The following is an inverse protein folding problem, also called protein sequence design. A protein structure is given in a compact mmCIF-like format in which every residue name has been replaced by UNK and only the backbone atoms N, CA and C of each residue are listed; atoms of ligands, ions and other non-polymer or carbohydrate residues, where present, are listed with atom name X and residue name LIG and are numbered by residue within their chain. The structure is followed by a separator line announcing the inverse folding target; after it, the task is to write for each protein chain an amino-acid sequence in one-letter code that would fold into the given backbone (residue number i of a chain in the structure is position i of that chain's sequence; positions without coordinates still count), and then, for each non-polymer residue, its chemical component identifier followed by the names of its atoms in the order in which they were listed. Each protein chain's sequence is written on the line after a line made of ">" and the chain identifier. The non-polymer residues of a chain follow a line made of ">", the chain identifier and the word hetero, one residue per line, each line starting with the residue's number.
data_IF_170904810365
#
_entry.id   IF_170904810365
#
_cell.length_a   1.000
_cell.length_b   1.000
_cell.length_c   1.000
_cell.angle_alpha   90.00
_cell.angle_beta   90.00
_cell.angle_gamma   90.00
#
_symmetry.space_group_name_H-M   'P 1'
#
loop_
_entity.id
_entity.type
_entity.pdbx_description
1 polymer ?
#
# COMPACT_ATOMS: atom_id res chain seq x y z
N UNK A 1 -28.69 -1.55 10.52
CA UNK A 1 -27.19 -0.88 10.01
C UNK A 1 -26.31 -1.90 9.68
N UNK A 2 -26.19 -3.46 10.40
CA UNK A 2 -25.24 -3.56 9.29
C UNK A 2 -25.56 -4.13 7.70
N UNK A 3 -26.33 -4.61 7.05
CA UNK A 3 -27.14 -4.46 6.28
C UNK A 3 -26.55 -3.11 5.46
N UNK A 4 -26.84 -2.21 5.73
CA UNK A 4 -26.53 -0.77 5.00
C UNK A 4 -24.98 -0.61 4.65
N UNK A 5 -24.47 -0.62 5.51
CA UNK A 5 -22.74 -0.93 5.42
C UNK A 5 -22.57 -1.42 4.11
N UNK A 6 -23.44 -3.17 4.76
CA UNK A 6 -22.84 -4.55 3.16
C UNK A 6 -23.27 -3.80 2.09
N UNK A 7 -24.50 -3.13 2.17
CA UNK A 7 -25.22 -2.60 0.70
C UNK A 7 -24.00 -1.45 -0.05
N UNK A 8 -23.57 -0.45 1.08
CA UNK A 8 -22.47 1.05 0.73
C UNK A 8 -21.38 -0.13 -0.12
N UNK A 9 -20.80 -0.72 0.79
CA UNK A 9 -19.14 -1.51 0.46
C UNK A 9 -19.48 -2.84 -0.34
N UNK A 10 -20.72 -3.07 -0.49
CA UNK A 10 -20.79 -4.33 -2.00
C UNK A 10 -21.72 -4.23 -3.30
N UNK A 11 -22.89 -3.11 -2.57
CA UNK A 11 -23.82 -2.99 -3.77
C UNK A 11 -23.45 -3.35 -5.29
N UNK A 12 -22.29 -2.09 -5.57
CA UNK A 12 -22.35 -1.93 -7.25
C UNK A 12 -21.41 -3.58 -7.50
N UNK A 13 -20.94 -3.85 -6.65
CA UNK A 13 -19.87 -4.97 -7.13
C UNK A 13 -20.61 -6.52 -7.06
N UNK A 14 -21.53 -6.50 -6.13
CA UNK A 14 -21.99 -7.81 -6.00
C UNK A 14 -23.30 -8.14 -7.95
N UNK A 15 -23.73 -6.71 -7.75
CA UNK A 15 -24.48 -6.21 -9.02
C UNK A 15 -23.74 -6.89 -10.42
N UNK A 16 -22.56 -6.08 -10.35
CA UNK A 16 -21.69 -6.25 -11.25
C UNK A 16 -21.18 -7.51 -11.76
N UNK A 17 -21.10 -8.32 -10.71
CA UNK A 17 -20.64 -10.25 -10.68
C UNK A 17 -21.94 -10.85 -11.26
N UNK A 18 -23.32 -10.52 -10.59
CA UNK A 18 -23.99 -11.27 -11.11
C UNK A 18 -24.66 -10.96 -12.41
N UNK A 19 -24.40 -9.53 -13.03
CA UNK A 19 -24.48 -9.34 -14.60
C UNK A 19 -23.57 -10.05 -15.54
N UNK A 20 -22.10 -10.11 -14.90
CA UNK A 20 -20.95 -10.75 -15.37
C UNK A 20 -21.55 -12.10 -15.89
N UNK A 21 -22.05 -12.78 -14.88
CA UNK A 21 -21.93 -14.42 -14.98
C UNK A 21 -23.23 -14.64 -15.32
N UNK A 22 -24.42 -13.63 -15.80
CA UNK A 22 -25.58 -14.05 -16.72
C UNK A 22 -24.92 -13.78 -18.31
N UNK A 23 -24.11 -12.81 -18.57
CA UNK A 23 -23.46 -12.14 -19.56
C UNK A 23 -22.50 -13.25 -19.98
N UNK A 24 -21.82 -13.97 -19.52
CA UNK A 24 -20.97 -15.52 -19.53
C UNK A 24 -21.76 -16.67 -20.00
N UNK A 25 -23.06 -16.94 -19.13
CA UNK A 25 -24.08 -17.99 -19.60
C UNK A 25 -25.03 -18.07 -20.57
N UNK A 26 -24.68 -16.12 -21.15
CA UNK A 26 -25.56 -16.25 -22.63
C UNK A 26 -24.20 -16.26 -24.07
N UNK A 27 -22.54 -15.99 -23.60
CA UNK A 27 -21.83 -16.03 -24.67
C UNK A 27 -21.65 -17.52 -25.36
N UNK A 28 -22.43 -18.13 -26.21
CA UNK A 28 -22.26 -19.35 -26.85
C UNK A 28 -21.21 -19.27 -28.53
N UNK A 29 -20.94 -18.30 -28.70
CA UNK A 29 -19.60 -17.86 -30.00
C UNK A 29 -18.04 -18.33 -29.59
N UNK A 30 -18.24 -18.23 -30.36
CA UNK A 30 -16.32 -19.14 -30.63
C UNK A 30 -15.59 -17.90 -30.17
N UNK A 31 -16.00 -16.50 -31.17
CA UNK A 31 -15.02 -15.47 -30.98
C UNK A 31 -15.38 -14.85 -29.59
N UNK A 32 -16.12 -15.39 -28.74
CA UNK A 32 -16.21 -15.00 -27.21
C UNK A 32 -15.50 -15.60 -26.58
N UNK A 33 -15.22 -16.98 -26.73
CA UNK A 33 -14.12 -17.87 -26.07
C UNK A 33 -12.78 -17.18 -26.34
N UNK A 34 -12.42 -16.97 -28.04
CA UNK A 34 -11.30 -16.52 -28.02
C UNK A 34 -10.40 -15.30 -27.59
N UNK A 35 -11.93 -14.83 -27.57
CA UNK A 35 -11.69 -13.08 -26.55
C UNK A 35 -11.70 -13.54 -25.04
N UNK A 36 -11.84 -13.96 -24.11
CA UNK A 36 -12.22 -14.53 -23.04
C UNK A 36 -10.66 -15.49 -23.19
N UNK A 37 -10.32 -15.99 -23.80
CA UNK A 37 -9.17 -17.13 -23.52
C UNK A 37 -7.60 -15.98 -23.50
N UNK A 38 -7.79 -15.04 -24.58
CA UNK A 38 -7.05 -13.71 -24.21
C UNK A 38 -6.93 -13.02 -23.21
N UNK A 39 -7.72 -12.57 -22.92
CA UNK A 39 -8.11 -12.01 -21.51
C UNK A 39 -7.69 -12.83 -20.49
N UNK A 40 -8.08 -13.94 -20.24
CA UNK A 40 -7.30 -14.95 -19.29
C UNK A 40 -5.62 -14.88 -19.74
N UNK A 41 -5.15 -14.93 -20.51
CA UNK A 41 -3.67 -15.11 -20.94
C UNK A 41 -3.29 -13.63 -20.46
N UNK A 42 -3.53 -12.61 -21.18
CA UNK A 42 -3.57 -11.32 -20.59
C UNK A 42 -3.47 -11.02 -18.69
N UNK A 43 -4.14 -10.99 -18.07
CA UNK A 43 -4.03 -11.34 -16.95
C UNK A 43 -3.32 -12.39 -15.92
N UNK A 44 -2.66 -13.85 -16.87
CA UNK A 44 -2.36 -14.27 -16.42
C UNK A 44 -0.44 -13.60 -16.61
N UNK A 45 -0.33 -12.91 -17.52
CA UNK A 45 0.21 -12.22 -17.90
C UNK A 45 0.77 -11.26 -16.89
N UNK A 46 -0.38 -10.29 -16.23
CA UNK A 46 0.04 -8.85 -15.15
C UNK A 46 0.40 -9.58 -14.39
N UNK A 47 -0.84 -10.96 -13.86
CA UNK A 47 -0.16 -11.43 -12.64
C UNK A 47 1.24 -11.93 -12.14
N UNK A 48 2.05 -12.09 -13.51
CA UNK A 48 3.32 -12.61 -13.37
C UNK A 48 4.31 -11.30 -13.56
N UNK A 49 3.71 -10.17 -14.05
CA UNK A 49 4.68 -9.53 -13.82
C UNK A 49 4.38 -8.46 -12.41
N UNK A 50 3.24 -8.60 -11.89
CA UNK A 50 3.18 -7.89 -10.47
C UNK A 50 4.27 -9.00 -9.38
N UNK A 51 3.87 -10.28 -9.66
CA UNK A 51 4.66 -11.20 -8.80
C UNK A 51 6.46 -10.45 -9.00
N UNK A 52 6.64 -10.50 -10.31
CA UNK A 52 8.39 -10.07 -10.47
C UNK A 52 8.53 -9.06 -9.67
N UNK A 53 7.45 -7.96 -10.16
CA UNK A 53 7.45 -7.07 -9.52
C UNK A 53 7.46 -6.84 -7.83
N UNK A 54 6.55 -7.77 -7.41
CA UNK A 54 6.68 -8.06 -5.74
C UNK A 54 8.22 -8.40 -5.15
N UNK A 55 8.94 -9.08 -5.83
CA UNK A 55 10.32 -9.84 -5.72
C UNK A 55 10.99 -9.18 -5.49
N UNK A 56 11.13 -8.58 -6.91
CA UNK A 56 12.22 -7.17 -6.79
C UNK A 56 11.61 -6.08 -5.90
N UNK A 57 10.82 -5.93 -5.42
CA UNK A 57 10.25 -4.75 -4.18
C UNK A 57 10.97 -5.23 -3.14
N UNK A 58 10.63 -6.78 -2.68
CA UNK A 58 11.25 -7.32 -1.82
C UNK A 58 12.66 -7.35 -1.58
N UNK A 59 13.04 -7.93 -2.50
CA UNK A 59 15.10 -7.93 -2.87
C UNK A 59 15.65 -6.84 -2.45
N UNK A 60 15.02 -5.54 -3.18
CA UNK A 60 15.47 -3.98 -2.60
C UNK A 60 14.85 -2.97 -1.70
N UNK A 61 13.85 -3.58 -1.25
CA UNK A 61 13.76 -2.72 0.01
C UNK A 61 13.18 -3.57 1.46
N UNK A 62 13.30 -4.54 1.05
CA UNK A 62 13.28 -5.57 2.07
C UNK A 62 11.41 -6.57 2.33
N UNK A 63 11.36 -6.82 3.48
CA UNK A 63 10.12 -7.03 4.08
C UNK A 63 9.15 -6.40 4.68
N UNK A 64 7.97 -5.87 4.72
CA UNK A 64 7.20 -4.84 5.54
C UNK A 64 7.38 -5.19 6.89
N UNK A 65 7.60 -6.12 7.18
CA UNK A 65 7.66 -6.59 8.44
C UNK A 65 9.08 -6.79 9.60
N UNK A 66 9.91 -6.63 9.13
CA UNK A 66 11.16 -6.16 9.14
C UNK A 66 11.73 -5.54 10.30
N UNK A 67 12.03 -5.81 11.53
CA UNK A 67 12.49 -5.09 12.70
C UNK A 67 13.05 -3.56 12.46
N UNK A 68 13.45 -2.84 11.34
CA UNK A 68 13.58 -1.54 11.23
C UNK A 68 12.35 -0.98 10.77
N UNK A 69 11.76 -1.79 9.50
CA UNK A 69 10.62 -0.77 9.07
C UNK A 69 9.43 -1.02 10.51
N UNK A 70 9.63 -1.75 11.30
CA UNK A 70 8.41 -1.84 12.70
C UNK A 70 8.99 -0.75 13.50
N UNK A 71 9.90 -0.46 13.49
CA UNK A 71 10.55 0.58 14.41
C UNK A 71 10.32 2.10 13.56
N UNK A 72 10.18 2.45 12.92
CA UNK A 72 9.87 3.36 11.85
C UNK A 72 8.12 3.18 11.91
N UNK A 73 7.15 2.51 11.54
CA UNK A 73 5.76 2.82 11.92
C UNK A 73 5.40 3.01 13.44
N UNK A 74 5.90 2.67 14.23
CA UNK A 74 5.76 3.09 15.55
C UNK A 74 5.51 4.45 15.44
N UNK A 75 7.03 4.92 15.17
CA UNK A 75 7.37 6.41 15.38
C UNK A 75 6.47 6.98 14.59
N UNK A 76 6.23 6.67 13.40
CA UNK A 76 5.56 7.25 11.88
C UNK A 76 3.62 7.24 12.95
N UNK A 77 3.55 6.38 13.26
CA UNK A 77 2.14 6.42 14.01
C UNK A 77 1.91 7.35 15.12
N UNK A 78 3.30 7.67 16.08
CA UNK A 78 3.02 8.49 17.10
C UNK A 78 3.03 10.08 16.52
N UNK A 79 3.86 10.29 15.42
CA UNK A 79 3.94 11.55 14.60
C UNK A 79 2.65 11.65 14.31
N UNK A 80 2.29 11.15 13.24
CA UNK A 80 1.07 11.27 12.76
C UNK A 80 -0.32 11.70 13.55
N UNK A 81 -0.32 11.45 14.62
CA UNK A 81 -1.24 11.13 16.53
C UNK A 81 -0.90 12.63 16.67
N UNK A 82 0.21 13.01 16.45
CA UNK A 82 0.96 14.37 16.98
C UNK A 82 0.46 15.33 15.98
N UNK A 83 0.82 15.48 15.30
CA UNK A 83 0.40 15.81 13.66
C UNK A 83 -1.14 16.18 13.60
N UNK A 84 -2.24 15.22 13.27
CA UNK A 84 -3.36 15.43 12.71
C UNK A 84 -4.10 15.47 14.39
N UNK A 85 -4.26 14.43 14.82
CA UNK A 85 -4.80 14.54 15.72
C UNK A 85 -4.59 15.75 17.11
N UNK A 86 -3.47 16.02 17.45
CA UNK A 86 -3.06 17.32 18.34
C UNK A 86 -3.06 18.61 17.02
N UNK A 87 -2.26 18.67 16.43
CA UNK A 87 -1.89 19.93 15.76
C UNK A 87 -3.01 20.49 14.61
N UNK A 88 -3.09 19.41 13.74
CA UNK A 88 -4.70 19.81 13.24
C UNK A 88 -6.26 20.15 13.33
N UNK A 89 -6.58 18.97 14.48
CA UNK A 89 -7.80 18.91 15.52
C UNK A 89 -7.91 19.64 16.46
N UNK A 90 -6.80 19.92 17.24
CA UNK A 90 -6.67 20.69 18.24
C UNK A 90 -7.38 19.99 19.68
N UNK A 91 -7.35 18.31 19.66
CA UNK A 91 -8.08 17.66 20.40
C UNK A 91 -6.83 17.11 21.21
N UNK A 92 -5.37 17.81 21.09
CA UNK A 92 -4.75 17.04 21.57
C UNK A 92 -4.44 17.15 22.90
N UNK A 93 -4.14 15.99 24.20
CA UNK A 93 -2.97 16.26 25.54
C UNK A 93 -2.03 15.92 24.85
N UNK A 94 -1.00 15.02 24.07
CA UNK A 94 -0.54 14.05 24.14
C UNK A 94 0.97 15.03 24.85
N UNK A 95 1.62 14.22 25.50
CA UNK A 95 2.92 15.19 26.01
C UNK A 95 4.22 14.85 24.87
N UNK A 96 4.93 15.37 25.24
CA UNK A 96 6.05 15.07 24.12
C UNK A 96 6.49 14.06 24.57
N UNK A 97 7.38 13.40 23.42
CA UNK A 97 8.16 12.38 23.70
C UNK A 97 9.40 12.70 24.95
N UNK A 98 9.95 12.06 25.89
CA UNK A 98 10.92 12.82 26.96
C UNK A 98 12.43 11.93 26.48
N UNK A 99 13.36 12.33 27.08
CA UNK A 99 14.87 11.58 27.39
C UNK A 99 14.84 10.86 25.84
N UNK A 100 15.60 9.45 25.70
CA UNK A 100 16.26 9.08 24.64
C UNK A 100 15.64 8.61 23.57
N UNK A 101 13.98 8.44 24.11
CA UNK A 101 13.11 7.81 22.97
C UNK A 101 12.95 9.12 22.16
N UNK A 102 12.95 10.67 22.17
CA UNK A 102 12.59 11.59 21.36
C UNK A 102 13.93 11.70 20.87
N UNK A 103 15.07 11.55 20.91
CA UNK A 103 16.18 11.49 20.15
C UNK A 103 15.91 10.50 19.41
N UNK A 104 16.08 9.28 19.67
CA UNK A 104 15.78 8.34 18.86
C UNK A 104 14.63 8.42 17.39
N UNK A 105 13.75 8.57 18.00
CA UNK A 105 12.49 8.84 17.25
C UNK A 105 12.81 9.82 16.20
N UNK A 106 13.19 10.98 16.60
CA UNK A 106 14.07 12.10 15.46
C UNK A 106 15.20 11.72 14.78
N UNK A 107 16.02 10.71 15.36
CA UNK A 107 17.06 10.03 14.58
C UNK A 107 16.54 9.26 13.61
N UNK A 108 15.54 8.73 14.01
CA UNK A 108 14.85 7.48 12.81
C UNK A 108 13.60 8.70 11.51
N UNK A 109 13.20 9.11 12.13
CA UNK A 109 12.85 9.90 10.69
C UNK A 109 13.77 10.17 9.99
N UNK A 110 14.86 11.10 10.54
CA UNK A 110 16.06 11.80 9.93
C UNK A 110 16.48 10.26 8.75
N UNK A 111 16.98 9.39 9.33
CA UNK A 111 17.32 8.23 8.17
C UNK A 111 16.44 7.78 7.30
N UNK A 112 15.10 7.61 7.80
CA UNK A 112 14.42 6.76 6.95
C UNK A 112 13.97 8.25 5.56
N UNK A 113 13.76 9.64 5.82
CA UNK A 113 13.67 10.39 5.08
C UNK A 113 15.15 10.98 4.22
N UNK A 114 16.14 10.99 4.71
CA UNK A 114 17.42 11.36 4.36
C UNK A 114 18.27 10.61 3.23
N UNK A 115 17.93 8.61 3.25
CA UNK A 115 18.38 7.90 3.19
C UNK A 115 18.70 8.09 1.45
N UNK A 116 17.47 8.45 0.53
CA UNK A 116 17.71 8.25 -0.87
C UNK A 116 18.27 9.56 -1.40
N UNK A 117 18.33 11.11 -0.32
CA UNK A 117 18.81 12.45 -0.39
C UNK A 117 20.30 11.77 -0.80
N UNK A 118 21.01 11.44 0.72
CA UNK A 118 22.24 10.70 0.48
C UNK A 118 23.05 9.70 -0.40
N UNK A 119 21.60 8.67 -0.93
CA UNK A 119 22.12 8.14 -2.10
C UNK A 119 22.42 8.96 -3.51
N UNK A 120 21.31 9.95 -3.76
CA UNK A 120 21.40 10.76 -5.17
C UNK A 120 22.64 11.57 -4.55
N UNK A 121 23.45 12.45 -4.04
CA UNK A 121 24.46 13.17 -3.59
C UNK A 121 25.70 11.89 -4.03
N UNK A 122 25.72 11.19 -3.51
CA UNK A 122 26.26 10.01 -3.29
C UNK A 122 26.85 9.57 -4.76
N UNK A 123 25.73 9.37 -5.26
CA UNK A 123 25.71 9.20 -6.67
C UNK A 123 25.94 10.29 -7.87
N UNK A 124 26.05 11.41 -7.62
CA UNK A 124 26.77 12.47 -8.27
C UNK A 124 27.96 12.72 -7.89
N UNK A 125 28.73 12.47 -6.69
CA UNK A 125 29.81 12.52 -6.38
C UNK A 125 30.73 11.07 -7.15
N UNK A 126 30.32 10.63 -7.68
CA UNK A 126 30.82 9.26 -7.82
C UNK A 126 31.15 9.33 -9.48
N UNK A 127 30.67 10.04 -10.25
CA UNK A 127 30.77 10.46 -11.75
C UNK A 127 31.59 11.14 -11.54
#
# INVERSE_FOLDING_TARGET
>A
MWMAILSFLGGPVIKGLIDAYQAKLKAGNVDSKIAADLAASEVAAQTAEIQIHGQLKIAEIGHPWEPEKLAFYVTLVFFAKCVIWDKVLGLGTTPQLTGDVSTWAGMIMGFYFGKRTFENVARIIRR
#
